data_IF_337842881851
#
_entry.id   IF_337842881851
#
_cell.length_a   1.000
_cell.length_b   1.000
_cell.length_c   1.000
_cell.angle_alpha   90.00
_cell.angle_beta   90.00
_cell.angle_gamma   90.00
#
_symmetry.space_group_name_H-M   'P 1'
#
loop_
_entity.id
_entity.type
_entity.pdbx_description
1 polymer ?
#
# COMPACT_ATOMS: atom_id res chain seq x y z
N UNK A 1 -40.45 5.03 28.49
CA UNK A 1 -41.34 5.17 26.72
C UNK A 1 -40.19 5.49 26.28
N UNK A 2 -39.88 5.25 25.23
CA UNK A 2 -39.05 5.74 24.63
C UNK A 2 -39.93 7.25 23.39
N UNK A 3 -39.27 8.21 23.94
CA UNK A 3 -39.83 9.10 22.78
C UNK A 3 -39.52 9.40 21.43
N UNK A 4 -39.24 8.13 20.93
CA UNK A 4 -38.97 8.04 19.52
C UNK A 4 -40.35 7.85 18.33
N UNK A 5 -40.24 8.79 17.66
CA UNK A 5 -41.91 8.20 16.51
C UNK A 5 -41.99 6.93 16.31
N UNK A 6 -42.96 6.86 15.94
CA UNK A 6 -43.58 5.51 15.09
C UNK A 6 -42.48 4.87 13.93
N UNK A 7 -41.68 4.65 13.69
CA UNK A 7 -40.44 4.41 12.87
C UNK A 7 -40.13 2.87 12.76
N UNK A 8 -40.32 2.72 11.77
CA UNK A 8 -40.16 0.98 11.28
C UNK A 8 -39.25 0.46 12.05
N UNK A 9 -38.64 -0.81 11.87
CA UNK A 9 -37.70 -1.36 12.32
C UNK A 9 -36.85 -1.26 10.87
N UNK A 10 -37.11 -1.27 10.18
CA UNK A 10 -36.24 -1.33 8.69
C UNK A 10 -35.94 0.36 8.52
N UNK A 11 -36.45 1.43 8.83
CA UNK A 11 -35.67 2.95 9.01
C UNK A 11 -34.95 3.00 10.44
N UNK A 12 -35.09 2.39 11.93
CA UNK A 12 -34.12 2.32 12.34
C UNK A 12 -33.26 1.97 12.48
N UNK A 13 -33.24 0.56 11.77
CA UNK A 13 -31.78 -0.04 11.26
C UNK A 13 -31.06 0.66 9.97
N UNK A 14 -31.65 1.47 8.63
CA UNK A 14 -30.68 1.78 7.80
C UNK A 14 -30.10 3.62 8.54
N UNK A 15 -31.12 3.82 9.41
CA UNK A 15 -30.30 4.78 10.79
C UNK A 15 -28.71 4.37 11.36
N UNK A 16 -29.24 3.01 11.72
CA UNK A 16 -28.19 2.20 12.10
C UNK A 16 -26.62 2.05 11.57
N UNK A 17 -26.85 1.37 9.91
CA UNK A 17 -25.77 0.96 9.68
C UNK A 17 -25.45 2.42 8.86
N UNK A 18 -26.04 3.48 8.23
CA UNK A 18 -25.28 4.56 8.27
C UNK A 18 -24.56 5.11 9.41
N UNK A 19 -25.00 5.45 10.39
CA UNK A 19 -24.15 5.89 11.53
C UNK A 19 -23.00 5.15 12.01
N UNK A 20 -23.22 4.04 11.69
CA UNK A 20 -21.78 2.99 12.16
C UNK A 20 -20.84 2.88 10.92
N UNK A 21 -21.17 3.38 9.80
CA UNK A 21 -20.72 4.15 8.46
C UNK A 21 -19.45 4.97 8.40
N UNK A 22 -20.35 5.66 9.23
CA UNK A 22 -19.70 7.18 9.67
C UNK A 22 -18.75 6.81 10.96
N UNK A 23 -18.94 5.93 11.35
CA UNK A 23 -17.75 6.24 12.83
C UNK A 23 -16.87 5.06 12.04
N UNK A 24 -17.18 4.41 11.12
CA UNK A 24 -16.26 3.10 10.99
C UNK A 24 -15.41 4.41 9.90
N UNK A 25 -15.76 4.93 8.94
CA UNK A 25 -15.13 5.59 8.11
C UNK A 25 -13.83 7.06 8.82
N UNK A 26 -14.50 7.21 10.31
CA UNK A 26 -13.84 8.41 10.80
C UNK A 26 -12.40 7.74 11.72
N UNK A 27 -12.48 6.48 11.67
CA UNK A 27 -11.17 5.30 12.40
C UNK A 27 -10.22 5.06 11.10
N UNK A 28 -10.90 4.84 10.02
CA UNK A 28 -9.94 4.70 8.63
C UNK A 28 -9.35 6.04 8.20
N UNK A 29 -10.10 7.02 8.11
CA UNK A 29 -9.39 8.63 8.36
C UNK A 29 -8.01 8.68 9.04
N UNK A 30 -8.36 8.10 10.14
CA UNK A 30 -6.74 8.29 11.06
C UNK A 30 -5.74 7.10 10.28
N UNK A 31 -6.17 6.49 9.59
CA UNK A 31 -5.00 5.53 8.99
C UNK A 31 -4.81 5.56 7.68
N UNK A 32 -5.39 7.36 7.20
CA UNK A 32 -4.92 8.23 6.38
C UNK A 32 -4.28 9.06 6.44
N UNK A 33 -4.43 9.50 7.75
CA UNK A 33 -3.51 10.78 8.00
C UNK A 33 -2.25 10.10 8.61
N UNK A 34 -2.15 8.74 9.28
CA UNK A 34 -0.49 8.10 9.51
C UNK A 34 -0.35 7.78 8.32
N UNK A 35 -0.28 6.79 7.69
CA UNK A 35 0.03 7.05 6.09
C UNK A 35 0.24 7.88 5.66
N UNK A 36 -0.35 8.73 5.29
CA UNK A 36 0.09 9.97 4.89
C UNK A 36 1.50 10.77 5.21
N UNK A 37 1.25 10.68 6.53
CA UNK A 37 2.61 11.09 7.32
C UNK A 37 3.67 10.34 7.36
N UNK A 38 3.49 8.81 7.25
CA UNK A 38 4.54 7.97 7.11
C UNK A 38 4.97 8.40 5.51
N UNK A 39 4.02 8.49 4.70
CA UNK A 39 4.65 8.42 3.34
C UNK A 39 5.30 10.14 3.40
N UNK A 40 4.84 10.82 3.76
CA UNK A 40 5.55 12.11 3.76
C UNK A 40 7.09 12.21 4.16
N UNK A 41 7.34 11.78 5.36
CA UNK A 41 8.02 11.41 5.99
C UNK A 41 9.51 11.06 5.47
N UNK A 42 9.30 9.38 4.95
CA UNK A 42 9.89 8.84 4.23
C UNK A 42 10.64 9.63 2.65
N UNK A 43 9.33 10.33 1.83
CA UNK A 43 9.89 10.98 0.32
C UNK A 43 10.31 11.98 0.75
N UNK A 44 10.48 12.72 1.82
CA UNK A 44 11.08 13.70 2.06
C UNK A 44 12.37 14.15 2.64
N UNK A 45 12.79 12.47 3.35
CA UNK A 45 14.33 11.85 3.68
C UNK A 45 15.05 11.40 2.34
N UNK A 46 13.91 11.07 1.34
CA UNK A 46 14.54 10.29 -0.16
C UNK A 46 15.28 11.53 -0.34
N UNK A 47 14.02 12.64 -0.78
CA UNK A 47 14.42 13.98 -0.87
C UNK A 47 15.77 14.81 -0.62
N UNK A 48 15.71 15.29 0.65
CA UNK A 48 16.98 15.65 1.23
C UNK A 48 18.43 15.09 0.95
N UNK A 49 18.38 13.64 0.55
CA UNK A 49 19.30 13.23 -0.13
C UNK A 49 19.97 13.54 -1.14
N UNK A 50 19.07 13.81 -1.92
CA UNK A 50 19.02 13.92 -3.45
C UNK A 50 19.49 12.80 -4.22
N UNK A 51 18.43 11.53 -3.82
CA UNK A 51 19.03 10.50 -4.62
C UNK A 51 18.20 10.82 -5.92
N UNK A 52 18.99 10.02 -7.03
CA UNK A 52 18.88 10.23 -8.48
C UNK A 52 17.30 9.87 -8.59
N UNK A 53 16.70 9.09 -7.71
CA UNK A 53 15.08 9.55 -8.31
C UNK A 53 14.29 10.74 -7.39
N UNK A 54 15.03 12.10 -6.99
CA UNK A 54 14.14 13.11 -6.41
C UNK A 54 12.88 13.69 -7.17
N UNK A 55 12.79 13.72 -8.03
CA UNK A 55 12.02 14.45 -9.07
C UNK A 55 10.44 13.33 -9.22
N UNK A 56 10.91 12.01 -9.13
CA UNK A 56 9.77 11.27 -8.92
C UNK A 56 9.51 10.92 -7.38
N UNK A 57 10.06 11.17 -6.53
CA UNK A 57 9.53 11.23 -5.09
C UNK A 57 8.89 12.69 -4.72
N UNK A 58 9.31 13.68 -5.25
CA UNK A 58 8.36 14.91 -5.54
C UNK A 58 6.95 14.95 -6.18
N UNK A 59 7.10 14.47 -7.46
CA UNK A 59 5.88 13.73 -7.87
C UNK A 59 4.67 13.52 -6.79
N UNK A 60 5.45 12.16 -5.80
CA UNK A 60 4.55 11.11 -5.65
C UNK A 60 4.25 11.87 -4.00
N UNK A 61 5.21 12.87 -3.30
CA UNK A 61 4.54 13.84 -2.66
C UNK A 61 3.50 14.75 -2.91
N UNK A 62 3.72 14.89 -3.77
CA UNK A 62 2.17 16.28 -4.12
C UNK A 62 1.17 15.10 -4.59
N UNK A 63 1.35 13.77 -4.83
CA UNK A 63 -0.08 12.87 -5.02
C UNK A 63 -0.26 12.35 -3.84
N UNK A 64 0.31 12.27 -3.15
CA UNK A 64 0.28 11.93 -1.37
C UNK A 64 -0.91 12.98 -0.66
N UNK A 65 0.02 14.42 -0.99
CA UNK A 65 -0.83 15.32 -0.41
C UNK A 65 -1.73 16.15 -1.03
N UNK A 66 -2.37 15.31 -2.39
CA UNK A 66 -3.37 15.41 -3.57
C UNK A 66 -4.47 14.68 -2.79
N UNK A 67 -4.39 13.31 -2.70
CA UNK A 67 -5.02 11.80 -1.76
C UNK A 67 -5.64 12.94 -0.58
N UNK A 68 -4.39 12.83 0.66
CA UNK A 68 -4.86 13.48 1.58
C UNK A 68 -5.84 14.52 2.19
N UNK A 69 -5.65 15.77 0.86
CA UNK A 69 -6.59 16.24 0.85
C UNK A 69 -8.27 16.04 0.33
N UNK A 70 -8.28 15.24 -0.69
CA UNK A 70 -9.30 14.67 -0.87
C UNK A 70 -10.26 13.73 0.49
N UNK A 71 -9.10 13.03 0.62
CA UNK A 71 -9.75 11.99 2.07
C UNK A 71 -10.41 13.20 3.52
N UNK A 72 -9.37 14.17 3.00
CA UNK A 72 -9.78 15.51 4.33
C UNK A 72 -11.38 15.83 4.10
N UNK A 73 -11.39 16.59 2.59
CA UNK A 73 -12.25 16.76 2.71
C UNK A 73 -13.70 16.08 2.74
N UNK A 74 -13.46 14.82 2.02
CA UNK A 74 -14.55 13.92 2.08
C UNK A 74 -14.84 13.10 3.15
N UNK A 75 -14.04 13.22 4.39
CA UNK A 75 -14.46 12.92 5.95
C UNK A 75 -15.01 14.02 6.67
N UNK A 76 -14.99 15.25 6.51
CA UNK A 76 -15.38 16.50 6.24
C UNK A 76 -16.82 16.44 6.41
N UNK A 77 -17.33 16.27 4.76
CA UNK A 77 -18.27 16.92 4.21
C UNK A 77 -19.03 15.55 4.74
N UNK A 78 -18.33 13.95 4.66
CA UNK A 78 -19.37 13.34 5.45
C UNK A 78 -19.88 13.63 6.72
N UNK A 79 -18.81 14.11 7.53
CA UNK A 79 -19.36 13.99 8.87
C UNK A 79 -20.60 15.80 8.79
N UNK A 80 -20.23 16.36 7.66
CA UNK A 80 -21.01 17.53 8.18
C UNK A 80 -22.62 17.00 7.61
N UNK A 81 -22.77 16.45 7.01
CA UNK A 81 -24.10 15.54 6.61
C UNK A 81 -24.86 14.38 7.49
N UNK A 82 -23.82 13.83 8.11
CA UNK A 82 -24.01 13.18 9.68
C UNK A 82 -24.50 13.76 10.47
N UNK A 83 -24.33 14.95 10.65
CA UNK A 83 -24.58 16.49 11.52
C UNK A 83 -26.07 16.28 11.51
N UNK A 84 -26.04 17.03 10.44
CA UNK A 84 -27.48 17.41 9.72
C UNK A 84 -28.74 16.58 9.96
N UNK A 85 -28.02 15.55 8.83
CA UNK A 85 -28.94 14.38 9.68
C UNK A 85 -29.43 14.42 10.38
N UNK A 86 -28.67 13.69 11.56
CA UNK A 86 -29.25 13.56 12.93
C UNK A 86 -29.20 14.26 13.88
N UNK A 87 -28.68 15.16 13.87
CA UNK A 87 -29.14 16.62 14.73
C UNK A 87 -29.86 17.67 14.01
N UNK A 88 -29.94 18.13 12.92
CA UNK A 88 -30.76 18.97 12.65
C UNK A 88 -32.13 18.87 12.29
N UNK A 89 -31.97 17.61 11.62
CA UNK A 89 -33.36 17.76 10.25
C UNK A 89 -33.26 16.01 11.00
N UNK A 90 -33.39 15.43 12.43
CA UNK A 90 -33.48 14.32 12.79
C UNK A 90 -35.47 13.79 12.31
N UNK A 91 -36.42 14.67 12.18
CA UNK A 91 -37.48 14.73 11.75
C UNK A 91 -38.09 14.53 10.81
N UNK A 92 -36.97 14.19 9.51
CA UNK A 92 -36.94 14.48 7.89
C UNK A 92 -37.63 13.59 7.74
N UNK A 93 -38.81 13.38 6.85
CA UNK A 93 -39.23 11.82 6.34
C UNK A 93 -38.32 11.28 5.97
N UNK A 94 -38.65 9.98 6.59
CA UNK A 94 -38.11 8.44 6.37
C UNK A 94 -36.47 8.76 6.97
N UNK A 95 -36.91 9.70 7.88
CA UNK A 95 -35.30 9.51 8.61
C UNK A 95 -34.22 10.30 8.18
N UNK A 96 -32.94 10.67 9.42
CA UNK A 96 -31.75 10.98 8.57
C UNK A 96 -31.09 10.14 7.52
N UNK A 97 -31.27 8.84 7.29
CA UNK A 97 -30.65 8.01 5.69
C UNK A 97 -31.25 8.35 4.73
N UNK A 98 -32.95 8.82 5.07
CA UNK A 98 -33.34 9.33 3.61
C UNK A 98 -33.07 10.69 3.38
N UNK A 99 -32.99 11.31 4.35
CA UNK A 99 -32.20 12.85 3.99
C UNK A 99 -30.91 13.06 3.57
N UNK A 100 -29.70 12.35 4.02
CA UNK A 100 -29.06 12.34 2.98
C UNK A 100 -28.75 11.74 1.35
N UNK A 101 -29.51 10.83 1.14
CA UNK A 101 -30.12 10.65 -0.15
C UNK A 101 -30.85 11.89 -1.14
N UNK A 102 -31.73 12.78 -0.01
CA UNK A 102 -32.36 13.80 -1.07
C UNK A 102 -31.70 15.05 -1.20
N UNK A 103 -30.70 15.35 0.30
CA UNK A 103 -30.08 16.53 0.54
C UNK A 103 -28.57 16.25 -0.23
N UNK A 104 -28.08 15.27 -0.66
CA UNK A 104 -27.06 14.99 -1.60
C UNK A 104 -26.02 15.73 -1.62
N UNK A 105 -24.85 16.00 -1.21
CA UNK A 105 -23.83 16.46 -0.91
C UNK A 105 -22.50 16.41 -2.15
N UNK A 106 -22.77 17.51 -3.23
CA UNK A 106 -21.80 17.44 -4.23
C UNK A 106 -20.16 17.41 -3.74
N UNK A 107 -19.53 18.10 -2.71
CA UNK A 107 -18.43 17.80 -2.54
C UNK A 107 -18.46 16.31 -2.20
N UNK A 108 -19.08 15.68 -1.38
CA UNK A 108 -18.69 14.27 -0.93
C UNK A 108 -18.64 13.65 -2.13
N UNK A 109 -19.18 13.72 -3.28
CA UNK A 109 -19.48 12.94 -4.21
C UNK A 109 -18.51 12.94 -4.99
N UNK A 110 -17.91 14.12 -5.00
CA UNK A 110 -17.29 14.36 -6.06
C UNK A 110 -15.72 14.10 -5.48
N UNK A 111 -15.49 14.01 -4.34
CA UNK A 111 -13.92 13.48 -3.78
C UNK A 111 -13.94 11.75 -3.56
N UNK A 112 -15.16 11.55 -3.44
CA UNK A 112 -15.35 10.00 -4.10
C UNK A 112 -15.24 9.27 -5.01
N UNK A 113 -15.42 9.84 -6.07
CA UNK A 113 -15.26 9.75 -7.51
C UNK A 113 -13.96 10.11 -8.14
N UNK A 114 -13.29 11.41 -7.03
CA UNK A 114 -12.02 11.81 -7.41
C UNK A 114 -10.72 11.01 -6.89
N UNK A 115 -11.53 10.14 -5.66
CA UNK A 115 -10.49 9.49 -4.82
C UNK A 115 -10.00 7.81 -5.97
N UNK A 116 -11.14 7.80 -6.59
CA UNK A 116 -11.54 6.13 -7.23
C UNK A 116 -10.58 6.49 -8.44
N UNK A 117 -10.87 7.69 -9.07
CA UNK A 117 -9.78 7.43 -10.11
C UNK A 117 -8.46 8.00 -9.84
N UNK A 118 -7.99 8.75 -8.87
CA UNK A 118 -6.68 8.50 -8.84
C UNK A 118 -5.88 7.43 -8.25
N UNK A 119 -6.79 6.27 -7.66
CA UNK A 119 -6.19 5.15 -7.13
C UNK A 119 -6.25 4.35 -8.64
N UNK A 120 -7.34 4.27 -9.03
CA UNK A 120 -7.32 3.49 -11.23
C UNK A 120 -5.83 3.79 -11.83
N UNK A 121 -5.82 5.40 -11.58
CA UNK A 121 -4.58 6.17 -12.60
C UNK A 121 -3.17 5.43 -11.77
N UNK A 122 -3.19 5.25 -10.64
CA UNK A 122 -1.71 5.15 -9.84
C UNK A 122 -1.90 3.37 -10.11
N UNK A 123 -2.62 2.67 -10.06
CA UNK A 123 -2.57 1.54 -10.69
C UNK A 123 -2.38 0.86 -12.13
N UNK A 124 -3.09 1.70 -12.91
CA UNK A 124 -2.60 1.75 -14.36
C UNK A 124 -1.57 2.33 -14.28
N UNK A 125 -0.71 3.09 -13.83
CA UNK A 125 0.67 3.73 -14.24
C UNK A 125 2.03 2.39 -13.68
N UNK A 126 1.57 1.84 -12.76
CA UNK A 126 2.44 0.78 -12.32
C UNK A 126 2.63 -0.21 -13.09
N UNK A 127 1.59 -0.83 -13.49
CA UNK A 127 1.23 -1.87 -14.98
C UNK A 127 1.77 -1.42 -16.41
N UNK A 128 1.87 0.15 -16.82
CA UNK A 128 2.65 0.72 -18.00
C UNK A 128 3.81 0.50 -17.06
N UNK A 129 4.35 0.68 -15.91
CA UNK A 129 5.91 1.01 -15.92
C UNK A 129 6.99 -0.41 -15.93
N UNK A 130 6.17 -1.46 -15.47
CA UNK A 130 6.44 -2.90 -15.20
C UNK A 130 6.37 -3.68 -16.83
N UNK A 131 5.35 -3.11 -17.48
CA UNK A 131 5.26 -3.60 -19.11
C UNK A 131 6.48 -3.28 -20.07
N UNK A 132 7.06 -1.77 -19.59
CA UNK A 132 7.91 -1.00 -20.70
C UNK A 132 8.67 -1.49 -21.38
N UNK A 133 9.37 -2.78 -21.51
CA UNK A 133 10.01 -3.39 -21.77
C UNK A 133 9.65 -4.58 -22.49
N UNK A 134 8.44 -4.23 -22.97
CA UNK A 134 7.66 -5.72 -23.75
C UNK A 134 6.59 -4.96 -25.12
N UNK A 135 6.70 -6.00 -25.85
CA UNK A 135 5.95 -5.87 -27.23
C UNK A 135 4.78 -5.43 -27.12
N UNK A 136 4.16 -6.02 -26.26
CA UNK A 136 2.43 -6.30 -25.97
C UNK A 136 2.58 -4.54 -24.89
N UNK A 137 2.95 -3.84 -24.89
CA UNK A 137 3.26 -2.47 -23.96
C UNK A 137 1.86 -1.89 -24.54
N UNK A 138 2.24 -1.77 -26.18
CA UNK A 138 1.00 -0.71 -25.99
C UNK A 138 -0.42 -1.19 -26.10
N UNK A 139 -0.55 -2.83 -26.15
CA UNK A 139 -2.09 -3.20 -25.96
C UNK A 139 -2.11 -3.53 -24.43
N UNK A 140 -1.08 -3.67 -23.43
CA UNK A 140 -1.95 -2.85 -21.93
C UNK A 140 -2.14 -1.92 -21.80
N UNK A 141 -1.54 -1.13 -22.37
CA UNK A 141 -1.78 0.75 -21.67
C UNK A 141 -3.19 0.70 -22.60
N UNK A 142 -3.38 0.77 -23.92
CA UNK A 142 -4.80 1.09 -24.44
C UNK A 142 -5.95 0.23 -24.33
N UNK A 143 -5.62 -1.34 -23.98
CA UNK A 143 -6.74 -1.49 -22.37
C UNK A 143 -6.82 -0.97 -20.97
N UNK A 144 -5.86 -0.82 -20.39
CA UNK A 144 -5.86 0.01 -18.95
C UNK A 144 -6.68 1.33 -19.25
N UNK A 145 -5.99 2.11 -20.54
CA UNK A 145 -6.78 3.48 -20.76
C UNK A 145 -8.37 3.87 -21.12
N UNK A 146 -8.62 2.56 -21.90
CA UNK A 146 -10.20 2.07 -22.67
C UNK A 146 -10.90 1.96 -20.97
N UNK A 147 -10.79 1.38 -20.15
CA UNK A 147 -11.24 1.11 -19.26
C UNK A 147 -10.83 2.28 -17.84
N UNK A 148 -10.03 3.13 -18.14
CA UNK A 148 -10.22 4.32 -17.29
C UNK A 148 -11.24 5.13 -17.89
N UNK A 149 -11.13 5.55 -19.07
CA UNK A 149 -11.87 6.40 -19.67
C UNK A 149 -13.63 6.00 -19.36
N UNK A 150 -13.63 4.45 -19.89
CA UNK A 150 -15.19 3.88 -19.34
C UNK A 150 -15.46 4.34 -17.72
N UNK A 151 -14.60 4.06 -16.19
CA UNK A 151 -14.66 4.59 -15.39
C UNK A 151 -14.94 5.86 -15.03
N UNK A 152 -14.17 6.94 -16.01
CA UNK A 152 -14.77 8.43 -15.95
C UNK A 152 -15.57 8.48 -16.37
N UNK A 153 -16.27 7.73 -17.79
CA UNK A 153 -17.64 8.31 -18.40
C UNK A 153 -18.58 7.90 -17.02
N UNK A 154 -18.67 6.79 -16.69
CA UNK A 154 -19.88 6.40 -15.58
C UNK A 154 -19.81 6.86 -14.64
N UNK A 155 -18.67 7.07 -13.74
CA UNK A 155 -18.39 8.29 -12.62
C UNK A 155 -18.99 9.53 -12.87
N UNK A 156 -18.62 10.22 -13.84
CA UNK A 156 -18.69 11.52 -14.16
C UNK A 156 -20.59 11.69 -14.19
N UNK A 157 -20.95 10.32 -15.32
CA UNK A 157 -22.67 10.48 -15.19
C UNK A 157 -23.39 10.41 -13.88
N UNK A 158 -22.63 9.56 -13.06
CA UNK A 158 -22.94 9.03 -11.80
C UNK A 158 -23.42 10.15 -10.33
N UNK A 159 -22.09 11.38 -10.69
CA UNK A 159 -21.95 12.12 -10.13
C UNK A 159 -23.07 13.18 -10.04
N UNK A 160 -23.28 13.76 -11.42
CA UNK A 160 -24.36 14.29 -12.17
C UNK A 160 -25.77 14.13 -11.60
N UNK A 161 -26.11 12.64 -11.42
CA UNK A 161 -26.92 11.97 -11.71
C UNK A 161 -27.41 12.70 -9.84
N UNK A 162 -26.24 12.10 -8.76
CA UNK A 162 -26.86 12.30 -7.48
C UNK A 162 -26.95 13.65 -6.97
N UNK A 163 -25.62 14.57 -7.27
CA UNK A 163 -26.21 15.70 -7.25
C UNK A 163 -27.18 16.90 -7.64
N UNK A 164 -28.08 16.12 -8.21
CA UNK A 164 -29.54 16.54 -8.71
C UNK A 164 -30.60 15.89 -8.24
N UNK A 165 -31.02 15.29 -7.42
CA UNK A 165 -31.88 14.81 -6.72
C UNK A 165 -33.19 14.83 -6.97
N UNK A 166 -33.71 16.37 -7.60
CA UNK A 166 -34.81 16.70 -8.35
C UNK A 166 -35.34 16.11 -9.94
N UNK A 167 -34.35 14.98 -10.30
CA UNK A 167 -33.91 14.74 -11.47
C UNK A 167 -33.86 13.49 -11.50
N UNK A 168 -33.27 12.72 -10.43
CA UNK A 168 -32.79 11.21 -10.37
C UNK A 168 -34.54 10.58 -9.87
N UNK A 169 -35.37 10.63 -10.36
CA UNK A 169 -36.80 10.70 -10.16
C UNK A 169 -37.01 9.37 -9.49
N UNK A 170 -36.53 8.36 -9.72
CA UNK A 170 -36.78 7.55 -9.15
C UNK A 170 -35.87 6.02 -8.37
N UNK A 171 -34.61 6.74 -8.46
CA UNK A 171 -33.37 6.40 -7.97
C UNK A 171 -33.05 5.37 -8.74
N UNK A 172 -33.48 4.04 -9.67
CA UNK A 172 -32.99 3.73 -10.58
C UNK A 172 -31.81 4.49 -11.70
N UNK A 173 -32.28 5.25 -11.97
CA UNK A 173 -30.93 5.79 -12.80
C UNK A 173 -29.93 5.80 -11.46
N UNK A 174 -29.57 6.17 -10.68
CA UNK A 174 -28.46 6.17 -9.55
C UNK A 174 -27.70 4.61 -9.49
N UNK A 175 -28.75 3.44 -9.62
CA UNK A 175 -28.22 2.57 -9.52
C UNK A 175 -27.72 1.59 -10.71
N UNK A 176 -27.95 2.16 -12.33
CA UNK A 176 -27.92 1.84 -13.55
C UNK A 176 -26.47 2.38 -13.62
N UNK A 177 -26.31 3.61 -13.41
CA UNK A 177 -24.69 4.35 -13.42
C UNK A 177 -23.69 3.87 -12.55
N UNK A 178 -23.89 3.68 -11.14
CA UNK A 178 -23.02 3.49 -9.77
C UNK A 178 -22.54 1.98 -10.14
N UNK A 179 -23.68 1.20 -9.82
CA UNK A 179 -23.22 -0.07 -9.77
C UNK A 179 -22.17 -0.74 -11.02
N UNK A 180 -22.61 -0.02 -12.57
CA UNK A 180 -21.39 -0.45 -13.55
C UNK A 180 -19.94 0.06 -13.56
N UNK A 181 -20.03 1.32 -12.54
CA UNK A 181 -18.94 2.20 -12.20
C UNK A 181 -18.13 1.87 -11.65
N UNK A 182 -18.54 0.95 -10.27
CA UNK A 182 -17.62 0.43 -8.93
C UNK A 182 -17.24 -0.85 -9.65
N UNK A 183 -18.14 -1.56 -10.41
CA UNK A 183 -17.87 -3.23 -10.80
C UNK A 183 -16.64 -2.86 -12.04
N UNK A 184 -16.54 -1.76 -12.92
CA UNK A 184 -15.62 -1.50 -13.89
C UNK A 184 -14.64 -1.02 -12.86
N UNK A 185 -14.32 -0.34 -11.82
CA UNK A 185 -13.27 -0.02 -10.66
C UNK A 185 -12.95 -1.16 -9.95
N UNK A 186 -13.32 -1.92 -9.84
CA UNK A 186 -13.08 -3.52 -9.03
C UNK A 186 -12.50 -4.27 -10.49
N UNK A 187 -12.91 -4.55 -11.41
CA UNK A 187 -12.63 -5.11 -12.50
C UNK A 187 -10.82 -4.54 -13.00
N UNK A 188 -10.42 -3.30 -12.88
CA UNK A 188 -9.47 -2.62 -12.97
C UNK A 188 -8.78 -3.13 -12.13
N UNK A 189 -8.82 -2.71 -11.27
CA UNK A 189 -8.11 -3.06 -9.50
C UNK A 189 -7.39 -4.59 -9.80
N UNK A 190 -8.48 -5.36 -9.82
CA UNK A 190 -8.27 -6.84 -9.93
C UNK A 190 -7.43 -7.11 -11.16
N UNK A 191 -7.83 -6.56 -12.33
CA UNK A 191 -7.00 -7.31 -13.30
C UNK A 191 -5.56 -6.96 -13.38
N UNK A 192 -5.24 -5.48 -13.87
CA UNK A 192 -4.50 -5.15 -13.50
C UNK A 192 -3.51 -5.12 -12.10
N UNK A 193 -3.43 -5.54 -11.24
CA UNK A 193 -2.87 -5.79 -9.96
C UNK A 193 -2.35 -6.96 -10.59
N UNK A 194 -3.57 -8.52 -10.78
CA UNK A 194 -3.10 -9.30 -11.66
C UNK A 194 -1.54 -9.36 -12.53
N UNK A 195 -1.79 -8.70 -13.46
CA UNK A 195 -1.38 -8.87 -14.85
C UNK A 195 0.36 -8.20 -14.20
N UNK A 196 0.18 -6.90 -13.21
CA UNK A 196 1.87 -6.72 -12.27
C UNK A 196 2.07 -7.39 -11.69
N UNK A 197 1.53 -8.11 -10.69
CA UNK A 197 2.22 -9.57 -10.29
C UNK A 197 2.80 -10.93 -10.33
N UNK A 198 2.05 -10.85 -11.88
CA UNK A 198 2.55 -12.10 -12.62
C UNK A 198 3.45 -11.69 -13.29
N UNK A 199 3.85 -10.43 -14.00
CA UNK A 199 4.90 -10.01 -14.43
C UNK A 199 6.13 -9.85 -13.79
N UNK A 200 5.65 -9.37 -12.61
CA UNK A 200 6.99 -9.37 -11.36
C UNK A 200 7.66 -10.85 -11.10
N UNK A 201 6.77 -11.83 -11.10
CA UNK A 201 6.90 -12.71 -10.66
C UNK A 201 7.83 -13.68 -12.10
N UNK A 202 7.10 -13.29 -12.90
CA UNK A 202 8.14 -13.79 -14.51
C UNK A 202 9.29 -13.16 -14.21
N UNK A 203 9.46 -11.85 -14.12
CA UNK A 203 11.08 -11.38 -13.62
C UNK A 203 12.34 -11.59 -12.38
N UNK A 204 11.10 -12.05 -11.69
CA UNK A 204 11.62 -12.98 -10.33
C UNK A 204 12.15 -14.60 -10.66
N UNK A 205 11.42 -15.16 -11.61
CA UNK A 205 11.81 -16.49 -11.55
C UNK A 205 13.27 -16.61 -12.94
N UNK A 206 13.33 -15.21 -14.11
CA UNK A 206 14.08 -15.23 -14.35
C UNK A 206 15.44 -14.81 -13.67
N UNK A 207 15.53 -13.50 -12.88
CA UNK A 207 16.54 -13.38 -12.58
C UNK A 207 17.36 -14.30 -11.74
N UNK A 208 16.24 -15.16 -10.43
CA UNK A 208 16.49 -16.05 -9.41
C UNK A 208 17.58 -17.20 -10.29
N UNK A 209 17.20 -17.34 -11.51
CA UNK A 209 17.74 -18.57 -12.46
C UNK A 209 19.31 -17.68 -12.70
N UNK A 210 19.53 -16.43 -13.24
CA UNK A 210 20.76 -16.45 -13.26
C UNK A 210 21.67 -15.41 -12.15
N UNK A 211 21.40 -15.36 -11.18
CA UNK A 211 21.77 -14.38 -10.31
C UNK A 211 21.92 -14.74 -8.72
N UNK A 212 20.99 -15.92 -8.87
CA UNK A 212 20.68 -16.65 -7.32
C UNK A 212 19.78 -16.30 -6.93
N UNK A 213 19.08 -16.78 -6.00
CA UNK A 213 17.76 -16.68 -4.63
C UNK A 213 17.74 -15.62 -4.34
N UNK A 214 19.23 -15.20 -3.77
CA UNK A 214 18.93 -13.59 -2.99
C UNK A 214 18.67 -12.73 -3.52
N UNK A 215 19.06 -12.70 -4.86
CA UNK A 215 18.47 -11.32 -5.83
C UNK A 215 16.70 -10.94 -6.12
N UNK A 216 16.00 -12.20 -5.78
CA UNK A 216 14.57 -12.29 -6.38
C UNK A 216 13.71 -12.12 -5.05
N UNK A 217 13.96 -12.13 -3.72
CA UNK A 217 13.04 -11.53 -2.87
C UNK A 217 12.61 -10.47 -2.84
N UNK A 218 13.21 -9.21 -3.47
CA UNK A 218 13.25 -7.24 -3.86
C UNK A 218 11.69 -7.65 -4.74
N UNK A 219 11.57 -8.33 -5.92
CA UNK A 219 10.43 -8.89 -6.39
C UNK A 219 8.86 -9.11 -6.22
N UNK A 220 9.00 -10.37 -4.93
CA UNK A 220 8.66 -11.07 -4.20
C UNK A 220 7.44 -10.22 -2.91
N UNK A 221 8.58 -9.25 -2.10
CA UNK A 221 8.25 -8.15 -1.70
C UNK A 221 7.31 -7.34 -2.32
N UNK A 222 7.67 -6.91 -3.42
CA UNK A 222 6.87 -5.68 -4.15
C UNK A 222 5.73 -6.43 -4.68
N UNK A 223 5.74 -7.32 -5.12
CA UNK A 223 4.21 -8.25 -5.74
C UNK A 223 3.36 -9.05 -4.40
N UNK A 224 4.04 -9.16 -3.17
CA UNK A 224 2.88 -9.08 -1.70
C UNK A 224 2.40 -7.85 -1.57
N UNK A 225 3.07 -7.18 -1.49
CA UNK A 225 2.90 -5.59 -1.97
C UNK A 225 1.31 -5.04 -2.51
N UNK A 226 1.68 -5.68 -3.96
CA UNK A 226 0.54 -5.20 -4.83
C UNK A 226 -0.69 -5.92 -4.25
N UNK A 227 -0.97 -7.52 -3.88
CA UNK A 227 -2.03 -7.97 -3.56
C UNK A 227 -2.60 -7.24 -2.34
N UNK A 228 -1.43 -7.06 -1.24
CA UNK A 228 -1.88 -6.79 -0.37
C UNK A 228 -2.52 -5.35 -0.21
N UNK A 229 -2.26 -4.41 -0.98
CA UNK A 229 -3.32 -3.40 -1.33
C UNK A 229 -4.41 -3.16 -1.96
N UNK A 230 -4.44 -4.40 -3.22
CA UNK A 230 -5.40 -5.03 -4.14
C UNK A 230 -6.28 -5.47 -3.21
N UNK A 231 -6.29 -6.24 -2.10
CA UNK A 231 -6.98 -7.09 -1.87
C UNK A 231 -7.86 -5.68 -0.93
N UNK A 232 -7.26 -5.31 -0.24
CA UNK A 232 -8.23 -4.16 0.60
C UNK A 232 -9.45 -3.72 -0.26
N UNK A 233 -9.14 -2.72 -1.65
CA UNK A 233 -10.18 -2.23 -2.19
C UNK A 233 -11.27 -3.00 -3.11
N UNK A 234 -10.63 -4.40 -3.18
CA UNK A 234 -11.56 -5.06 -3.83
C UNK A 234 -12.66 -6.13 -2.75
N UNK A 235 -11.92 -5.91 -1.44
CA UNK A 235 -13.18 -6.69 -0.27
C UNK A 235 -13.57 -5.43 -0.03
N UNK A 236 -13.49 -4.37 0.87
CA UNK A 236 -14.06 -3.42 0.56
C UNK A 236 -15.23 -2.92 -0.95
N UNK A 237 -14.98 -3.05 -1.92
CA UNK A 237 -15.69 -3.24 -3.03
C UNK A 237 -17.03 -4.18 -3.28
N UNK A 238 -16.68 -5.29 -3.14
CA UNK A 238 -17.81 -6.60 -2.74
C UNK A 238 -18.55 -6.70 -1.80
N UNK A 239 -17.90 -5.53 -0.73
CA UNK A 239 -18.63 -5.50 0.69
C UNK A 239 -19.83 -4.62 0.71
N UNK A 240 -19.29 -3.54 -0.48
CA UNK A 240 -20.53 -2.67 -1.15
C UNK A 240 -21.62 -3.08 -1.54
N UNK A 241 -21.01 -3.59 -3.42
CA UNK A 241 -21.64 -4.38 -4.43
C UNK A 241 -22.68 -5.04 -3.65
N UNK A 242 -22.44 -5.60 -3.09
CA UNK A 242 -23.22 -7.56 -2.52
C UNK A 242 -24.53 -6.90 -2.12
N UNK A 243 -24.53 -5.84 -0.58
CA UNK A 243 -25.64 -5.24 -0.43
C UNK A 243 -26.77 -4.16 -0.87
N UNK A 244 -25.52 -3.82 -1.87
CA UNK A 244 -26.31 -2.35 -2.90
C UNK A 244 -27.25 -4.03 -3.91
N UNK A 245 -26.96 -4.40 -4.77
CA UNK A 245 -27.40 -5.02 -5.44
C UNK A 245 -28.96 -5.95 -4.19
N UNK A 246 -28.42 -6.45 -3.52
CA UNK A 246 -29.62 -6.87 -2.68
C UNK A 246 -30.51 -5.94 -2.19
N UNK A 247 -30.46 -4.60 -2.44
CA UNK A 247 -31.17 -3.26 -2.15
C UNK A 247 -31.43 -3.55 -0.51
N UNK A 248 -29.92 -3.78 0.50
CA UNK A 248 -30.07 -4.02 1.85
C UNK A 248 -28.75 -2.59 2.37
N UNK A 249 -30.10 -2.03 3.44
CA UNK A 249 -29.42 -0.61 3.81
C UNK A 249 -28.04 -0.96 4.64
N UNK A 250 -27.07 -2.00 4.33
CA UNK A 250 -26.17 -2.35 4.62
C UNK A 250 -25.14 -1.93 3.79
N UNK A 251 -25.79 -1.80 3.07
CA UNK A 251 -24.71 -0.91 1.30
C UNK A 251 -24.38 0.43 2.06
N UNK A 252 -24.90 1.37 3.11
CA UNK A 252 -24.79 2.49 3.58
C UNK A 252 -23.68 2.63 4.25
N UNK A 253 -23.35 1.97 5.15
CA UNK A 253 -22.09 1.74 5.34
C UNK A 253 -20.83 1.37 4.94
N UNK A 254 -21.22 0.38 4.02
CA UNK A 254 -20.30 -0.13 3.22
C UNK A 254 -19.25 0.87 2.23
N UNK A 255 -20.37 2.03 1.66
CA UNK A 255 -20.63 3.02 0.94
C UNK A 255 -18.95 3.79 1.63
N UNK A 256 -19.60 4.20 2.59
CA UNK A 256 -18.43 5.05 3.48
C UNK A 256 -17.20 5.16 3.62
N UNK A 257 -17.42 3.15 3.82
CA UNK A 257 -16.22 2.55 4.42
C UNK A 257 -15.05 2.81 3.18
N UNK A 258 -15.91 2.39 2.20
CA UNK A 258 -15.14 1.99 0.15
C UNK A 258 -14.58 3.73 0.16
N UNK A 259 -15.57 4.57 0.15
CA UNK A 259 -14.42 5.89 0.28
C UNK A 259 -13.20 6.18 0.64
N UNK A 260 -12.96 5.97 1.73
CA UNK A 260 -11.93 5.51 2.66
C UNK A 260 -10.24 4.43 2.20
N UNK A 261 -11.17 3.35 2.02
CA UNK A 261 -10.30 2.38 1.38
C UNK A 261 -9.53 2.61 0.30
N UNK A 262 -10.43 3.01 -0.55
CA UNK A 262 -9.55 3.82 -2.08
C UNK A 262 -8.90 4.61 -2.26
N UNK A 263 -8.71 5.16 -0.75
CA UNK A 263 -7.00 5.91 -0.46
C UNK A 263 -6.09 5.77 -0.02
N UNK A 264 -6.30 4.46 1.18
CA UNK A 264 -5.59 3.85 1.99
C UNK A 264 -4.65 3.22 1.03
N UNK A 265 -5.62 2.22 0.14
CA UNK A 265 -4.80 1.27 -1.04
C UNK A 265 -3.54 2.07 -1.41
N UNK A 266 -3.68 3.05 -2.44
CA UNK A 266 -2.40 3.93 -3.16
C UNK A 266 -1.36 4.65 -2.36
N UNK A 267 -1.72 4.54 -1.21
CA UNK A 267 -1.09 5.18 0.06
C UNK A 267 0.06 4.28 0.94
N UNK A 268 -0.69 3.11 1.12
CA UNK A 268 -0.32 1.51 1.31
C UNK A 268 0.85 1.10 0.55
N UNK A 269 0.70 1.65 -0.99
CA UNK A 269 1.37 1.51 -1.96
C UNK A 269 2.68 2.07 -2.17
N UNK A 270 2.42 3.54 -1.86
CA UNK A 270 3.90 4.67 -2.16
C UNK A 270 4.63 4.31 -0.81
N UNK A 271 4.05 3.89 0.07
CA UNK A 271 4.75 3.65 1.73
C UNK A 271 5.97 2.55 1.29
N UNK A 272 5.23 1.56 0.86
CA UNK A 272 6.34 0.27 1.04
C UNK A 272 6.82 0.44 -0.52
N UNK A 273 6.48 1.24 -1.28
CA UNK A 273 7.72 1.74 -2.52
C UNK A 273 9.31 2.36 -2.16
N UNK A 274 8.73 3.37 -1.09
CA UNK A 274 9.60 4.59 -0.30
C UNK A 274 10.76 3.65 0.69
N UNK A 275 9.93 2.83 1.35
CA UNK A 275 10.70 1.62 2.66
C UNK A 275 11.60 1.40 1.92
N UNK A 276 11.26 0.53 0.68
CA UNK A 276 11.73 -0.92 0.03
C UNK A 276 12.98 0.18 -0.74
N UNK A 277 12.88 1.53 -1.37
CA UNK A 277 14.35 2.08 -1.84
C UNK A 277 14.97 2.35 -0.74
N UNK A 278 14.62 3.14 0.75
CA UNK A 278 15.73 2.68 1.60
C UNK A 278 16.30 1.68 1.56
N UNK A 279 15.68 0.69 2.07
CA UNK A 279 16.34 -0.82 2.08
C UNK A 279 17.61 -0.97 1.45
N UNK A 280 16.96 -0.90 0.19
CA UNK A 280 18.12 -0.88 -0.98
C UNK A 280 19.47 0.02 -0.93
N UNK A 281 19.46 1.15 -0.51
CA UNK A 281 19.69 2.22 -0.39
C UNK A 281 21.70 1.86 0.68
N UNK A 282 20.09 1.40 2.44
CA UNK A 282 21.43 1.10 2.95
C UNK A 282 22.27 -0.74 2.85
N UNK A 283 21.97 -1.32 2.71
CA UNK A 283 22.87 -2.32 1.83
C UNK A 283 23.80 -2.38 0.65
N UNK A 284 23.59 -1.65 -0.14
CA UNK A 284 24.50 -1.02 -0.78
C UNK A 284 25.25 -0.11 -0.08
N UNK A 285 25.18 1.05 0.22
CA UNK A 285 26.15 1.84 1.93
C UNK A 285 27.25 0.67 2.43
N UNK A 286 26.44 0.02 2.89
CA UNK A 286 27.20 -1.90 3.87
C UNK A 286 28.24 -2.16 3.57
N UNK A 287 27.69 -2.82 2.05
CA UNK A 287 28.65 -3.63 1.44
C UNK A 287 29.32 -2.76 0.73
N UNK A 288 29.72 -1.60 0.17
CA UNK A 288 30.48 -1.01 -0.14
C UNK A 288 31.87 -0.43 0.83
N UNK A 289 30.78 0.00 2.20
CA UNK A 289 31.88 -0.03 3.30
C UNK A 289 32.58 -1.05 4.04
N UNK A 290 31.76 -2.60 3.87
CA UNK A 290 32.51 -3.62 3.70
C UNK A 290 33.75 -4.17 3.00
N UNK A 291 34.15 -3.65 1.51
CA UNK A 291 34.90 -3.74 0.47
C UNK A 291 36.11 -2.98 0.38
N UNK A 292 35.34 -2.05 1.36
CA UNK A 292 36.70 -0.53 1.45
C UNK A 292 37.79 -1.20 2.30
N UNK A 293 37.09 -1.64 3.64
CA UNK A 293 38.19 -2.18 5.00
C UNK A 293 38.87 -3.78 4.85
N UNK A 294 38.77 -3.91 3.57
CA UNK A 294 39.75 -5.20 2.26
C UNK A 294 40.87 -4.66 2.02
N UNK A 295 41.04 -3.57 1.40
CA UNK A 295 42.21 -2.67 1.08
C UNK A 295 42.77 -2.04 1.43
N UNK A 296 43.47 -2.65 2.61
CA UNK A 296 44.56 -2.28 3.27
C UNK A 296 45.66 -2.47 2.38
N UNK A 297 46.19 -1.73 1.52
CA UNK A 297 47.73 -1.73 0.87
C UNK A 297 48.65 -2.29 1.76
N UNK A 298 49.42 -3.10 1.34
CA UNK A 298 50.62 -3.77 1.85
C UNK A 298 51.56 -3.17 0.77
N UNK A 299 52.30 -2.51 1.90
CA UNK A 299 53.58 -1.23 1.52
C UNK A 299 54.41 -2.39 0.94
N UNK A 300 54.75 -2.44 -0.30
CA UNK A 300 55.53 -2.47 -1.66
C UNK A 300 56.88 -2.27 -1.03
N UNK A 301 57.63 -3.18 0.13
CA UNK A 301 59.20 -3.22 0.48
C UNK A 301 59.66 -3.85 -0.49
N UNK A 302 60.41 -3.72 -1.62
CA UNK A 302 61.36 -3.84 -2.71
C UNK A 302 62.82 -4.40 -1.28
N UNK A 303 63.35 -5.29 -1.99
CA UNK A 303 64.39 -5.37 -1.08
C UNK A 303 65.54 -4.97 -2.08
N UNK A 304 66.52 -4.25 -1.90
CA UNK A 304 67.88 -3.84 -2.92
C UNK A 304 68.66 -4.90 -3.29
N UNK A 305 68.78 -4.74 -4.55
CA UNK A 305 69.80 -5.53 -5.57
C UNK A 305 71.24 -5.31 -5.11
N UNK A 306 72.01 -6.45 -5.01
CA UNK A 306 73.74 -6.93 -4.81
C UNK A 306 73.43 -8.06 -5.16
N UNK A 307 74.54 -8.03 -6.15
CA UNK A 307 75.02 -9.52 -6.60
C UNK A 307 76.77 -8.81 -6.51
N UNK A 308 77.68 -9.95 -7.21
CA UNK A 308 77.56 -11.27 -6.67
C UNK A 308 79.12 -11.99 -6.21
N UNK A 309 78.91 -13.16 -5.33
CA UNK A 309 79.93 -14.02 -5.40
C UNK A 309 79.42 -15.40 -4.45
N UNK A 310 79.68 -16.53 -5.70
CA UNK A 310 79.87 -18.11 -5.78
C UNK A 310 80.70 -18.84 -4.45
N UNK A 311 80.87 -19.83 -4.54
CA UNK A 311 79.91 -20.86 -4.37
C UNK A 311 79.98 -22.24 -3.13
N UNK A 312 79.01 -23.09 -3.47
CA UNK A 312 79.19 -24.60 -2.91
C UNK A 312 77.85 -24.92 -2.14
N UNK A 313 76.88 -26.18 -2.75
CA UNK A 313 76.70 -26.96 -2.52
C UNK A 313 76.07 -27.51 -1.62
N UNK A 314 74.53 -28.04 -1.77
CA UNK A 314 74.46 -29.56 -1.27
C UNK A 314 72.48 -29.39 -1.44
N UNK A 315 72.37 -30.44 -2.13
CA UNK A 315 71.16 -32.04 -2.50
C UNK A 315 69.93 -32.09 -1.63
N UNK A 316 68.92 -31.96 -2.53
CA UNK A 316 68.14 -32.80 -2.52
C UNK A 316 66.46 -33.11 -1.34
N UNK A 317 65.36 -33.03 -2.41
CA UNK A 317 64.26 -33.84 -1.94
C UNK A 317 63.05 -33.09 -1.27
N UNK A 318 62.25 -32.93 -1.96
CA UNK A 318 60.60 -33.62 -2.10
C UNK A 318 59.61 -33.47 -1.06
N UNK A 319 58.58 -33.19 -1.68
CA UNK A 319 57.05 -33.30 -1.19
C UNK A 319 56.28 -32.68 -0.06
N UNK A 320 54.95 -32.23 -0.48
CA UNK A 320 53.90 -31.99 0.13
C UNK A 320 53.32 -30.50 0.58
N UNK A 321 52.67 -30.46 -0.59
CA UNK A 321 51.17 -29.51 -0.19
C UNK A 321 50.53 -29.89 0.81
N UNK A 322 50.61 -28.78 1.71
CA UNK A 322 49.47 -29.07 2.38
C UNK A 322 48.42 -28.30 3.14
N UNK A 323 47.35 -27.74 1.89
CA UNK A 323 46.49 -26.78 3.11
C UNK A 323 45.92 -27.15 4.27
N UNK A 324 46.35 -26.07 5.19
CA UNK A 324 46.11 -25.70 5.69
C UNK A 324 44.70 -25.19 6.46
N UNK A 325 43.09 -25.99 6.44
CA UNK A 325 41.98 -25.59 7.07
C UNK A 325 41.90 -24.86 8.40
N UNK A 326 42.32 -23.37 8.63
CA UNK A 326 41.46 -23.33 9.96
C UNK A 326 40.35 -23.04 10.80
N UNK A 327 39.91 -24.40 11.56
CA UNK A 327 38.67 -24.05 12.61
C UNK A 327 38.67 -23.97 13.34
N UNK A 328 38.50 -22.34 14.04
CA UNK A 328 38.87 -22.22 15.37
C UNK A 328 37.63 -22.82 16.11
N UNK A 329 37.66 -23.67 16.76
CA UNK A 329 35.86 -23.81 17.91
C UNK A 329 37.17 -24.46 19.28
N UNK A 330 36.48 -23.18 19.87
CA UNK A 330 36.82 -23.50 21.20
C UNK A 330 35.62 -23.47 22.39
N UNK A 331 35.57 -24.54 23.11
CA UNK A 331 34.44 -24.69 23.81
C UNK A 331 35.23 -24.68 25.15
N UNK A 332 34.81 -24.49 26.03
CA UNK A 332 34.57 -24.91 27.68
C UNK A 332 35.06 -24.77 28.45
N UNK A 333 35.07 -24.04 29.76
CA UNK A 333 35.90 -24.08 31.04
C UNK A 333 34.75 -24.28 31.85
N UNK A 334 34.44 -25.18 32.95
CA UNK A 334 33.81 -25.85 34.15
C UNK A 334 34.49 -25.43 35.23
N UNK A 335 33.86 -24.78 36.25
CA UNK A 335 32.64 -25.37 37.31
C UNK A 335 33.00 -24.35 38.04
N UNK A 336 31.17 -24.92 38.43
CA UNK A 336 30.92 -24.85 40.34
C UNK A 336 29.54 -24.81 40.62
N UNK A 337 28.61 -25.81 41.07
CA UNK A 337 27.87 -25.93 41.77
C UNK A 337 27.74 -25.60 43.41
N UNK A 338 26.81 -24.99 43.73
CA UNK A 338 26.35 -25.13 45.29
C UNK A 338 24.41 -24.86 45.37
N UNK A 339 23.93 -25.57 45.14
CA UNK A 339 22.34 -25.76 45.55
C UNK A 339 22.79 -26.19 47.27
N UNK A 340 21.24 -25.03 48.01
CA UNK A 340 20.70 -25.61 48.93
C UNK A 340 20.19 -24.58 49.83
N UNK A 341 18.59 -24.92 49.35
CA UNK A 341 17.33 -24.12 51.02
C UNK A 341 16.58 -23.62 50.35
N UNK A 342 15.44 -23.62 50.30
CA UNK A 342 13.98 -23.99 51.06
C UNK A 342 13.30 -22.55 52.15
N UNK A 343 12.39 -22.60 51.84
CA UNK A 343 11.12 -21.92 52.26
C UNK A 343 11.37 -20.53 52.61
N UNK A 344 9.65 -20.08 52.12
CA UNK A 344 8.38 -20.16 52.60
C UNK A 344 7.75 -19.07 53.22
N UNK A 345 6.63 -18.74 52.50
CA UNK A 345 5.41 -17.98 53.15
C UNK A 345 5.11 -16.63 53.61
N UNK A 346 3.81 -16.59 53.02
CA UNK A 346 3.59 -15.25 54.10
C UNK A 346 3.16 -13.60 54.06
N UNK A 347 1.88 -12.92 53.31
CA UNK A 347 1.10 -11.98 53.51
C UNK A 347 1.43 -11.02 53.67
N UNK A 348 1.37 -9.74 53.42
CA UNK A 348 0.20 -8.56 54.00
C UNK A 348 -0.39 -7.75 52.91
#
# INVERSE_FOLDING_TARGET
MSDAPDESAQQIFAEGTWLQGAIVTAVLYGIVVVLSVMCCRSLCSSIRARDAGYRKNIFFLCYVSLLFTIGTVYVACNSEITQLGFINNRNYPGGPSAFEENTSSPPLNVAFVLSNWCADLLMIWRCIVVYKDTKYHFLITAFGSILFIASVVTGSLWVVIVSRPAQSGSGWMSFTFLFPYLSVSLAINIFISLLTVLRLMYHRSRISKVLGPAHGKIYASFAGMIIESASVYSICSLLYLIPYGANSPLANSFMQILGEAQIIAPLLIIYRVSEGKAWVKEYSVRATNSDSLRMRRMPDRLPPVGTPSHPRSNTLNNSDTKLTFNITRHAEGSMKFDDDNEAGTNAA
#
